data_IF_141793783907
#
_entry.id   IF_141793783907
#
_cell.length_a   1.000
_cell.length_b   1.000
_cell.length_c   1.000
_cell.angle_alpha   90.00
_cell.angle_beta   90.00
_cell.angle_gamma   90.00
#
_symmetry.space_group_name_H-M   'P 1'
#
loop_
_entity.id
_entity.type
_entity.pdbx_description
1 polymer ?
#
# COMPACT_ATOMS: atom_id res chain seq x y z
N UNK A 1 -25.76 -0.37 -3.68
CA UNK A 1 -25.44 -1.72 -3.81
C UNK A 1 -25.67 -2.70 -4.89
N UNK A 2 -24.48 -3.18 -5.37
CA UNK A 2 -24.52 -4.35 -5.99
C UNK A 2 -23.57 -5.05 -6.51
N UNK A 3 -24.23 -6.26 -5.67
CA UNK A 3 -23.45 -7.12 -5.66
C UNK A 3 -23.38 -8.08 -6.89
N UNK A 4 -22.07 -8.52 -7.26
CA UNK A 4 -21.86 -8.87 -8.51
C UNK A 4 -21.38 -10.57 -8.01
N UNK A 5 -21.76 -11.66 -8.82
CA UNK A 5 -21.72 -13.29 -7.79
C UNK A 5 -20.45 -13.95 -8.49
N UNK A 6 -19.66 -14.11 -7.63
CA UNK A 6 -18.93 -15.43 -7.55
C UNK A 6 -17.76 -15.09 -8.65
N UNK A 7 -16.34 -14.97 -8.53
CA UNK A 7 -14.86 -15.04 -9.88
C UNK A 7 -13.94 -14.30 -9.89
N UNK A 8 -14.10 -12.72 -9.16
CA UNK A 8 -13.07 -11.97 -8.93
C UNK A 8 -13.15 -11.30 -7.45
N UNK A 9 -11.98 -12.39 -6.71
CA UNK A 9 -11.69 -11.73 -5.43
C UNK A 9 -10.83 -10.38 -5.39
N UNK A 10 -10.76 -9.43 -6.40
CA UNK A 10 -10.43 -8.22 -6.51
C UNK A 10 -11.04 -7.54 -5.50
N UNK A 11 -10.93 -7.22 -4.27
CA UNK A 11 -10.95 -6.65 -3.34
C UNK A 11 -10.88 -4.83 -3.85
N UNK A 12 -11.78 -4.35 -3.59
CA UNK A 12 -12.08 -2.73 -4.22
C UNK A 12 -10.52 -1.81 -3.87
N UNK A 13 -10.58 -1.97 -5.89
CA UNK A 13 -9.32 -0.64 -6.31
C UNK A 13 -10.11 0.58 -6.21
N UNK A 14 -9.57 1.64 -5.98
CA UNK A 14 -9.69 2.72 -5.97
C UNK A 14 -9.45 2.78 -8.09
N UNK A 15 -11.21 3.47 -8.48
CA UNK A 15 -11.01 3.89 -9.71
C UNK A 15 -11.10 5.17 -9.76
N UNK A 16 -9.85 5.62 -10.36
CA UNK A 16 -9.48 7.67 -10.86
C UNK A 16 -9.58 7.48 -12.89
N UNK A 17 -10.21 8.26 -12.50
CA UNK A 17 -10.43 8.62 -14.11
C UNK A 17 -9.38 9.01 -14.98
N UNK A 18 -9.32 9.21 -16.25
CA UNK A 18 -8.41 9.35 -16.91
C UNK A 18 -8.30 11.42 -16.82
N UNK A 19 -9.20 11.44 -17.03
CA UNK A 19 -9.52 13.55 -16.69
C UNK A 19 -9.32 14.23 -15.34
N UNK A 20 -9.19 12.89 -14.14
CA UNK A 20 -8.95 13.39 -12.76
C UNK A 20 -7.67 13.73 -12.60
N UNK A 21 -7.44 15.03 -11.39
CA UNK A 21 -6.47 15.04 -11.12
C UNK A 21 -6.78 16.55 -10.44
N UNK A 22 -6.64 17.01 -9.00
CA UNK A 22 -6.48 18.07 -8.47
C UNK A 22 -5.53 18.87 -8.81
N UNK A 23 -5.75 20.41 -8.72
CA UNK A 23 -4.48 21.25 -8.94
C UNK A 23 -3.28 21.45 -7.71
N UNK A 24 -2.09 21.45 -8.10
CA UNK A 24 -1.01 21.72 -7.65
C UNK A 24 -1.03 22.70 -6.73
N UNK A 25 -1.53 23.97 -6.93
CA UNK A 25 -2.00 25.02 -5.80
C UNK A 25 -2.39 24.38 -4.72
N UNK A 26 -3.17 23.96 -4.25
CA UNK A 26 -4.17 23.16 -3.49
C UNK A 26 -3.17 22.62 -2.42
N UNK A 27 -2.14 22.12 -2.91
CA UNK A 27 -1.06 21.22 -2.16
C UNK A 27 0.49 22.19 -1.79
N UNK A 28 0.84 21.54 -0.68
CA UNK A 28 2.27 21.68 -0.80
C UNK A 28 3.46 21.29 -1.19
N UNK A 29 4.00 21.82 -2.28
CA UNK A 29 4.74 20.85 -3.66
C UNK A 29 6.40 21.59 -2.77
N UNK A 30 7.48 20.59 -2.87
CA UNK A 30 8.95 20.91 -2.31
C UNK A 30 9.11 21.86 -3.42
N UNK A 31 9.90 22.95 -3.28
CA UNK A 31 10.27 24.00 -4.21
C UNK A 31 10.75 23.46 -5.17
N UNK A 32 11.50 22.07 -5.53
CA UNK A 32 12.89 21.50 -6.39
C UNK A 32 11.70 21.02 -6.88
N UNK A 33 10.63 20.79 -7.06
CA UNK A 33 9.76 20.39 -8.20
C UNK A 33 8.01 21.44 -8.76
N UNK A 34 8.70 22.78 -8.28
CA UNK A 34 8.38 23.70 -8.84
C UNK A 34 7.86 24.13 -10.45
N UNK A 35 6.80 24.04 -10.85
CA UNK A 35 7.03 24.21 -12.81
C UNK A 35 7.16 22.51 -13.06
N UNK A 36 7.65 21.48 -12.21
CA UNK A 36 7.73 20.35 -13.34
C UNK A 36 6.38 19.53 -13.08
N UNK A 37 5.39 19.83 -12.05
CA UNK A 37 4.15 19.39 -11.34
C UNK A 37 3.13 19.70 -12.36
N UNK A 38 2.00 18.94 -13.17
CA UNK A 38 0.80 19.67 -14.36
C UNK A 38 -0.31 19.36 -12.93
N UNK A 39 -0.70 18.07 -11.88
CA UNK A 39 -1.55 17.87 -11.35
C UNK A 39 -1.72 17.08 -10.48
N UNK A 40 -2.08 16.50 -9.48
CA UNK A 40 -2.18 15.87 -8.16
C UNK A 40 -3.04 15.12 -8.68
N UNK A 41 -2.43 13.62 -8.36
CA UNK A 41 -3.67 12.78 -8.98
C UNK A 41 -4.28 12.39 -7.62
N UNK A 42 -3.44 11.68 -6.74
CA UNK A 42 -3.68 10.97 -5.48
C UNK A 42 -2.94 11.79 -4.16
N UNK A 43 -3.58 12.64 -3.21
CA UNK A 43 -3.34 13.06 -2.67
C UNK A 43 -2.49 11.86 -1.25
N UNK A 44 -1.03 12.17 -0.77
CA UNK A 44 -0.54 11.45 0.44
C UNK A 44 -1.55 10.84 1.73
N UNK A 45 -2.81 11.25 1.72
CA UNK A 45 -4.35 11.33 2.94
C UNK A 45 -4.62 9.99 2.12
N UNK A 46 -5.05 10.32 0.94
CA UNK A 46 -5.92 8.90 0.27
C UNK A 46 -4.71 7.60 0.07
N UNK A 47 -3.63 7.85 0.04
CA UNK A 47 -2.82 6.91 -0.33
C UNK A 47 -3.13 6.52 1.64
N UNK A 48 -2.48 6.81 2.54
CA UNK A 48 -2.62 6.66 3.58
C UNK A 48 -4.07 6.14 4.05
N UNK A 49 -5.64 6.48 3.65
CA UNK A 49 -6.42 5.56 4.15
C UNK A 49 -6.58 4.45 3.08
N UNK A 50 -6.22 4.71 2.03
CA UNK A 50 -6.40 2.93 1.39
C UNK A 50 -4.88 2.10 1.89
N UNK A 51 -3.98 2.52 1.98
CA UNK A 51 -2.88 1.84 2.58
C UNK A 51 -3.41 0.84 4.19
N UNK A 52 -4.05 1.68 4.65
CA UNK A 52 -4.82 1.04 6.45
C UNK A 52 -6.00 -0.11 5.83
N UNK A 53 -6.87 0.45 4.49
CA UNK A 53 -7.79 -0.74 4.27
C UNK A 53 -7.20 -1.84 4.02
N UNK A 54 -6.11 -1.71 2.99
CA UNK A 54 -5.32 -3.03 2.63
C UNK A 54 -4.65 -3.66 4.07
N UNK A 55 -4.07 -3.05 4.63
CA UNK A 55 -3.20 -3.43 5.94
C UNK A 55 -4.46 -4.48 6.29
N UNK A 56 -5.76 -4.13 6.49
CA UNK A 56 -7.08 -4.43 7.16
C UNK A 56 -7.30 -5.61 6.80
N UNK A 57 -7.32 -5.56 5.27
CA UNK A 57 -7.58 -6.94 4.60
C UNK A 57 -6.59 -7.59 4.61
N UNK A 58 -5.48 -7.86 4.59
CA UNK A 58 -4.50 -8.76 4.53
C UNK A 58 -4.35 -9.61 6.14
N UNK A 59 -4.00 -8.71 7.37
CA UNK A 59 -4.50 -8.59 8.59
C UNK A 59 -5.81 -9.82 8.73
N UNK A 60 -7.04 -9.25 8.47
CA UNK A 60 -8.32 -10.20 8.92
C UNK A 60 -8.15 -11.57 7.68
N UNK A 61 -8.12 -11.37 6.81
CA UNK A 61 -7.46 -12.32 5.90
C UNK A 61 -6.53 -13.77 6.04
N UNK A 62 -5.24 -13.03 6.84
CA UNK A 62 -4.39 -14.03 7.46
C UNK A 62 -4.95 -14.95 9.01
N UNK A 63 -5.58 -13.84 9.58
CA UNK A 63 -5.83 -14.14 11.15
C UNK A 63 -7.29 -14.90 11.45
N UNK A 64 -8.24 -14.59 10.05
CA UNK A 64 -9.16 -15.57 10.17
C UNK A 64 -9.31 -16.56 8.72
N UNK A 65 -8.08 -17.14 8.91
CA UNK A 65 -8.40 -18.66 8.01
C UNK A 65 -7.76 -19.76 8.59
N UNK A 66 -7.29 -19.66 9.87
CA UNK A 66 -6.68 -20.61 11.02
C UNK A 66 -7.66 -21.00 11.41
N UNK A 67 -7.94 -22.66 11.72
CA UNK A 67 -8.39 -23.54 12.60
C UNK A 67 -8.81 -22.46 13.85
N UNK A 68 -9.63 -21.97 14.52
CA UNK A 68 -10.27 -21.73 15.80
C UNK A 68 -9.33 -22.86 17.41
N UNK A 69 -9.04 -23.61 16.59
CA UNK A 69 -8.19 -24.48 17.74
C UNK A 69 -6.94 -25.20 17.92
N UNK A 70 -6.17 -24.01 16.54
CA UNK A 70 -5.10 -23.97 16.55
C UNK A 70 -4.40 -22.66 17.27
N UNK A 71 -3.84 -22.56 18.29
CA UNK A 71 -3.30 -21.11 18.88
C UNK A 71 -2.00 -21.07 18.08
N UNK A 72 -1.89 -20.52 17.17
CA UNK A 72 -0.67 -20.52 16.47
C UNK A 72 -0.74 -19.22 15.84
N UNK A 73 0.86 -18.85 15.93
CA UNK A 73 1.05 -17.40 15.56
C UNK A 73 1.12 -17.34 13.53
N UNK A 74 0.53 -16.23 13.06
CA UNK A 74 0.37 -16.40 11.94
C UNK A 74 1.39 -15.80 11.32
N UNK A 75 2.58 -16.15 10.10
CA UNK A 75 3.54 -15.59 9.60
C UNK A 75 3.58 -15.73 8.27
N UNK A 76 3.98 -14.24 7.61
CA UNK A 76 3.91 -13.78 6.11
C UNK A 76 5.20 -13.19 6.13
N UNK A 77 5.83 -13.94 4.53
CA UNK A 77 6.64 -13.61 4.40
C UNK A 77 6.62 -12.69 3.30
N UNK A 78 6.65 -11.41 2.62
CA UNK A 78 6.27 -10.17 2.18
C UNK A 78 7.43 -9.83 1.82
N UNK A 79 7.92 -9.89 0.25
CA UNK A 79 8.63 -9.24 -0.83
C UNK A 79 8.15 -8.06 -1.33
N UNK A 80 9.21 -6.90 -1.21
CA UNK A 80 9.07 -5.62 -0.92
C UNK A 80 10.19 -5.53 -2.61
N UNK A 81 9.46 -4.78 -3.92
CA UNK A 81 9.64 -4.60 -4.96
C UNK A 81 10.44 -3.28 -5.05
N UNK A 82 11.85 -2.93 -4.80
CA UNK A 82 12.45 -1.78 -5.09
C UNK A 82 12.61 -1.31 -6.49
N UNK A 83 12.98 0.08 -6.44
CA UNK A 83 12.87 0.85 -5.65
C UNK A 83 11.53 1.96 -5.05
N UNK A 84 10.57 1.96 -5.88
CA UNK A 84 9.04 2.35 -5.79
C UNK A 84 8.17 1.78 -4.47
N UNK A 85 8.67 0.68 -4.59
CA UNK A 85 7.24 -0.02 -3.37
C UNK A 85 7.73 0.06 -2.07
N UNK A 86 8.98 0.86 -1.56
CA UNK A 86 9.48 0.96 -0.49
C UNK A 86 8.72 1.68 0.72
N UNK A 87 8.30 2.92 -0.49
CA UNK A 87 7.67 3.62 1.06
C UNK A 87 5.95 3.44 0.94
N UNK A 88 5.78 2.69 0.08
CA UNK A 88 4.31 2.00 0.44
C UNK A 88 4.61 0.79 1.11
N UNK A 89 5.37 -0.23 1.31
CA UNK A 89 5.74 -1.00 2.22
C UNK A 89 6.05 -0.92 3.34
N UNK A 90 6.95 0.05 3.40
CA UNK A 90 6.92 0.48 5.31
C UNK A 90 5.77 1.37 5.32
N UNK A 91 4.57 1.64 4.85
CA UNK A 91 3.18 2.38 5.22
C UNK A 91 2.42 1.21 5.60
N UNK A 92 2.58 -0.09 4.76
CA UNK A 92 1.98 -1.41 5.34
C UNK A 92 2.10 -2.23 6.35
N UNK A 93 3.53 -2.09 6.78
CA UNK A 93 3.94 -3.13 7.70
C UNK A 93 3.36 -2.06 8.89
N UNK A 94 3.79 -0.77 8.93
CA UNK A 94 3.13 0.04 9.99
C UNK A 94 2.13 0.18 10.55
N UNK A 95 1.17 -0.16 9.49
CA UNK A 95 -0.12 -0.52 9.52
C UNK A 95 -0.74 -1.68 10.45
N UNK A 96 -0.29 -3.05 9.36
CA UNK A 96 -0.12 -4.30 10.62
C UNK A 96 0.42 -4.66 11.57
N UNK A 97 1.22 -3.66 12.31
CA UNK A 97 2.41 -3.66 13.16
C UNK A 97 1.35 -2.75 14.39
N UNK A 98 0.46 -1.95 13.74
CA UNK A 98 -0.38 -1.28 14.58
C UNK A 98 -1.78 -1.95 14.90
N UNK A 99 -2.29 -2.78 13.63
CA UNK A 99 -3.34 -3.75 14.18
C UNK A 99 -3.29 -5.10 15.19
N UNK A 100 -1.67 -5.24 15.20
CA UNK A 100 -1.30 -6.47 16.09
C UNK A 100 -0.98 -5.65 17.20
N UNK A 101 -1.28 -4.96 17.51
CA UNK A 101 -1.10 -3.64 19.46
C UNK A 101 -2.53 -3.84 19.72
N UNK A 102 -3.28 -4.08 18.53
CA UNK A 102 -5.06 -3.32 18.97
C UNK A 102 -5.34 -4.63 19.29
N UNK A 103 -4.77 -6.04 18.64
CA UNK A 103 -5.59 -7.20 18.93
C UNK A 103 -4.82 -8.11 20.09
N UNK A 104 -5.53 -9.23 20.59
CA UNK A 104 -5.74 -9.23 22.08
C UNK A 104 -5.18 -10.79 21.94
N UNK A 105 -5.98 -11.94 20.92
CA UNK A 105 -5.45 -13.09 20.34
C UNK A 105 -4.56 -13.09 19.36
N UNK A 106 -4.81 -12.67 18.16
CA UNK A 106 -4.31 -12.92 17.15
C UNK A 106 -2.82 -11.84 16.65
N UNK A 107 -2.17 -12.30 15.91
CA UNK A 107 -0.93 -11.34 15.51
C UNK A 107 -0.37 -11.95 14.17
N UNK A 108 -0.04 -11.19 13.34
CA UNK A 108 0.15 -11.58 12.01
C UNK A 108 1.91 -11.12 12.19
N UNK A 109 2.94 -12.04 12.53
CA UNK A 109 4.51 -11.75 11.94
C UNK A 109 4.37 -11.80 10.15
N UNK A 110 5.08 -10.68 10.23
CA UNK A 110 5.75 -10.42 8.88
C UNK A 110 6.73 -10.07 8.65
N UNK A 111 8.14 -11.03 7.88
CA UNK A 111 9.16 -10.78 7.57
C UNK A 111 9.56 -10.53 6.22
N UNK A 112 10.53 -9.81 6.18
CA UNK A 112 10.64 -8.67 4.88
C UNK A 112 11.69 -9.52 3.84
N UNK A 113 11.34 -9.59 2.71
CA UNK A 113 12.39 -9.41 1.84
C UNK A 113 12.56 -8.46 0.90
N UNK A 114 13.85 -7.91 0.48
CA UNK A 114 14.37 -7.41 -0.83
C UNK A 114 14.36 -7.54 -2.24
N UNK A 115 13.57 -7.20 -3.38
CA UNK A 115 13.91 -7.65 -4.46
C UNK A 115 14.24 -6.42 -5.54
N UNK A 116 15.20 -6.41 -7.22
CA UNK A 116 15.51 -5.31 -7.44
C UNK A 116 14.78 -5.98 -8.66
N UNK A 117 13.76 -5.62 -9.64
CA UNK A 117 13.41 -6.03 -11.22
C UNK A 117 13.79 -4.51 -11.86
N UNK A 118 14.70 -5.38 -13.06
CA UNK A 118 14.46 -4.19 -13.89
C UNK A 118 13.44 -4.62 -15.08
N UNK A 119 12.63 -3.58 -15.02
CA UNK A 119 11.45 -3.73 -16.07
C UNK A 119 10.97 -2.53 -16.88
N UNK A 120 11.80 -1.40 -16.89
CA UNK A 120 11.87 -0.58 -17.90
C UNK A 120 12.77 -0.15 -18.61
N UNK A 121 12.53 0.54 -19.73
CA UNK A 121 13.27 0.86 -20.76
C UNK A 121 13.28 2.30 -20.90
N UNK A 122 14.66 3.19 -20.32
CA UNK A 122 14.84 4.66 -20.67
C UNK A 122 15.33 4.61 -18.80
N UNK A 123 15.88 6.37 -18.99
CA UNK A 123 16.16 6.50 -17.71
C UNK A 123 15.44 6.64 -16.73
N UNK A 124 15.39 5.91 -15.77
CA UNK A 124 14.29 5.94 -14.24
C UNK A 124 15.66 7.42 -13.62
N UNK A 125 14.52 8.37 -14.18
CA UNK A 125 14.79 9.99 -13.32
C UNK A 125 14.69 9.85 -11.76
N UNK A 126 15.38 9.14 -11.59
CA UNK A 126 15.48 9.21 -9.86
C UNK A 126 15.80 10.94 -9.72
N UNK A 127 15.33 11.70 -9.58
CA UNK A 127 16.07 13.19 -9.28
C UNK A 127 16.12 12.76 -8.12
N UNK A 128 17.83 12.40 -7.59
CA UNK A 128 18.43 12.60 -6.29
C UNK A 128 19.18 13.73 -6.44
N UNK A 129 19.05 14.74 -6.72
CA UNK A 129 19.67 16.28 -6.61
C UNK A 129 21.34 15.43 -5.30
N UNK A 130 22.36 16.28 -5.61
CA UNK A 130 23.35 15.88 -4.91
C UNK A 130 23.38 16.64 -3.89
#
# INVERSE_FOLDING_TARGET
MSVIPNGDVRRDRVKVDDDFGFDVELFTVPRQYEGDLSKVLIPSGLIADRVEKVASDIWHDYTRSSDPESAESHELVALCVLKGGHNFFGKLKAQIATMNKFSRSDALRVEEEFIRIKSYVGPIICLVSP
#
